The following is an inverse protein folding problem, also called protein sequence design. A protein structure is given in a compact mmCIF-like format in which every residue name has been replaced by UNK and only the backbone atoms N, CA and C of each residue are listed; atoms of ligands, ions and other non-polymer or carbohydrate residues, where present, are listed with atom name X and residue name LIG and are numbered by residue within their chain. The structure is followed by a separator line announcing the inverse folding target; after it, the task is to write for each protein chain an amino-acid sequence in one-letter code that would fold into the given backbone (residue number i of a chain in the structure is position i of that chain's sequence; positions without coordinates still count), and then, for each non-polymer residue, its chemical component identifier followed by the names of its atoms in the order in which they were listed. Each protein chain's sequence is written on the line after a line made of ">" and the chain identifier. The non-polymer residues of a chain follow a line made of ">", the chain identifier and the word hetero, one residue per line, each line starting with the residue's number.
data_IF_368913860040
#
_entry.id   IF_368913860040
#
_cell.length_a   1.000
_cell.length_b   1.000
_cell.length_c   1.000
_cell.angle_alpha   90.00
_cell.angle_beta   90.00
_cell.angle_gamma   90.00
#
_symmetry.space_group_name_H-M   'P 1'
#
loop_
_entity.id
_entity.type
_entity.pdbx_description
1 polymer ?
#
# COMPACT_ATOMS: atom_id res chain seq x y z
N UNK A 1 -69.62 -44.12 -18.23
CA UNK A 1 -67.97 -43.51 -19.01
C UNK A 1 -68.46 -42.14 -19.17
N UNK A 2 -67.17 -41.24 -18.26
CA UNK A 2 -65.97 -41.05 -18.43
C UNK A 2 -65.58 -40.45 -17.34
N UNK A 3 -64.12 -40.70 -16.89
CA UNK A 3 -63.54 -39.37 -15.80
C UNK A 3 -63.00 -38.79 -16.31
N UNK A 4 -62.93 -37.47 -15.45
CA UNK A 4 -62.04 -36.71 -15.65
C UNK A 4 -62.07 -35.61 -14.85
N UNK A 5 -61.45 -35.31 -13.28
CA UNK A 5 -61.04 -34.41 -12.79
C UNK A 5 -59.51 -34.68 -13.11
N UNK A 6 -59.45 -33.51 -13.82
CA UNK A 6 -57.81 -32.69 -14.15
C UNK A 6 -57.91 -31.37 -13.29
N UNK A 7 -57.69 -31.48 -12.28
CA UNK A 7 -56.30 -30.96 -11.89
C UNK A 7 -55.80 -29.73 -11.98
N UNK A 8 -55.82 -28.89 -11.19
CA UNK A 8 -55.49 -27.31 -11.54
C UNK A 8 -54.03 -27.09 -11.30
N UNK A 9 -53.02 -27.77 -12.51
CA UNK A 9 -51.82 -27.71 -12.37
C UNK A 9 -51.15 -26.42 -13.07
N UNK A 10 -52.07 -25.36 -13.10
CA UNK A 10 -51.54 -24.25 -14.01
C UNK A 10 -50.87 -23.30 -13.05
N UNK A 11 -51.04 -23.87 -11.55
CA UNK A 11 -50.60 -22.37 -10.90
C UNK A 11 -49.23 -22.73 -10.07
N UNK A 12 -48.33 -23.89 -10.61
CA UNK A 12 -47.14 -23.86 -10.40
C UNK A 12 -45.85 -23.75 -10.89
N UNK A 13 -45.84 -23.77 -12.22
CA UNK A 13 -45.08 -23.28 -13.37
C UNK A 13 -45.08 -21.56 -12.92
N UNK A 14 -45.79 -20.75 -12.13
CA UNK A 14 -45.55 -19.19 -12.13
C UNK A 14 -44.73 -18.83 -10.95
N UNK A 15 -44.27 -20.12 -10.13
CA UNK A 15 -43.66 -19.74 -8.87
C UNK A 15 -42.44 -20.20 -8.33
N UNK A 16 -41.99 -20.35 -9.80
CA UNK A 16 -40.09 -20.76 -10.25
C UNK A 16 -40.04 -19.87 -10.64
N UNK A 17 -40.48 -18.83 -11.81
CA UNK A 17 -39.57 -17.61 -11.66
C UNK A 17 -39.56 -16.45 -10.31
N UNK A 18 -39.82 -16.56 -9.78
CA UNK A 18 -39.88 -15.86 -8.77
C UNK A 18 -38.92 -16.09 -7.46
N UNK A 19 -38.62 -17.25 -7.13
CA UNK A 19 -37.44 -17.93 -6.61
C UNK A 19 -36.29 -17.51 -7.18
N UNK A 20 -36.01 -17.42 -8.11
CA UNK A 20 -34.90 -16.61 -8.69
C UNK A 20 -34.81 -15.57 -8.79
N UNK A 21 -35.10 -14.76 -8.88
CA UNK A 21 -35.37 -13.08 -8.34
C UNK A 21 -35.00 -12.83 -6.92
N UNK A 22 -35.62 -13.66 -5.85
CA UNK A 22 -35.13 -13.21 -4.46
C UNK A 22 -34.07 -14.07 -4.44
N UNK A 23 -33.07 -14.74 -4.97
CA UNK A 23 -32.06 -15.65 -5.00
C UNK A 23 -31.13 -14.77 -5.43
N UNK A 24 -31.33 -14.24 -6.27
CA UNK A 24 -30.46 -12.66 -6.90
C UNK A 24 -30.68 -11.44 -5.97
N UNK A 25 -31.36 -11.12 -5.62
CA UNK A 25 -31.76 -9.89 -4.64
C UNK A 25 -31.13 -10.38 -3.68
N UNK A 26 -30.87 -11.41 -3.02
CA UNK A 26 -30.18 -11.48 -1.77
C UNK A 26 -28.72 -11.91 -1.92
N UNK A 27 -27.95 -12.27 -2.89
CA UNK A 27 -26.84 -12.67 -2.94
C UNK A 27 -26.07 -11.23 -4.16
N UNK A 28 -26.93 -10.47 -4.82
CA UNK A 28 -26.22 -9.23 -5.34
C UNK A 28 -25.83 -8.40 -4.28
N UNK A 29 -26.29 -8.07 -3.01
CA UNK A 29 -25.52 -6.84 -2.26
C UNK A 29 -24.26 -7.83 -1.66
N UNK A 30 -24.51 -8.95 -1.38
CA UNK A 30 -22.84 -9.47 -1.13
C UNK A 30 -22.08 -9.82 -1.95
N UNK A 31 -21.93 -10.05 -3.43
CA UNK A 31 -21.04 -9.82 -4.63
C UNK A 31 -20.56 -8.45 -4.79
N UNK A 32 -21.82 -7.28 -4.04
CA UNK A 32 -21.09 -5.85 -4.59
C UNK A 32 -20.56 -5.65 -3.91
N UNK A 33 -20.83 -5.57 -2.27
CA UNK A 33 -20.14 -5.53 -0.64
C UNK A 33 -18.53 -6.23 -1.41
N UNK A 34 -18.80 -7.28 -1.63
CA UNK A 34 -17.23 -7.94 -1.99
C UNK A 34 -16.16 -7.53 -3.16
N UNK A 35 -16.52 -6.44 -4.04
CA UNK A 35 -15.77 -5.65 -4.90
C UNK A 35 -15.14 -4.35 -4.81
N UNK A 36 -16.43 -3.99 -3.57
CA UNK A 36 -16.38 -2.43 -2.69
C UNK A 36 -14.83 -3.06 -2.02
N UNK A 37 -14.56 -3.73 -1.58
CA UNK A 37 -14.01 -4.21 -0.29
C UNK A 37 -12.36 -4.15 -1.12
N UNK A 38 -12.14 -4.92 -2.20
CA UNK A 38 -11.09 -5.36 -2.88
C UNK A 38 -10.71 -3.79 -3.38
N UNK A 39 -11.26 -2.77 -3.51
CA UNK A 39 -10.81 -1.30 -4.03
C UNK A 39 -10.64 -0.49 -2.78
N UNK A 40 -11.26 -0.56 -1.54
CA UNK A 40 -11.01 0.00 -0.50
C UNK A 40 -9.76 -0.73 0.46
N UNK A 41 -9.27 -2.21 -0.25
CA UNK A 41 -7.87 -2.47 -0.05
C UNK A 41 -6.89 -2.86 -0.94
N UNK A 42 -6.39 -1.25 -1.39
CA UNK A 42 -5.21 -1.54 -1.87
C UNK A 42 -4.22 -1.20 -1.07
N UNK A 43 -3.63 -2.53 -0.78
CA UNK A 43 -3.66 -3.21 0.53
C UNK A 43 -2.48 -2.21 1.31
N UNK A 44 -2.93 -2.46 2.88
CA UNK A 44 -1.50 -1.81 3.64
C UNK A 44 -0.18 -2.27 3.43
N UNK A 45 -0.36 -3.56 2.73
CA UNK A 45 0.87 -4.21 2.75
C UNK A 45 1.52 -3.48 1.39
N UNK A 46 0.73 -2.76 0.14
CA UNK A 46 1.75 -2.32 -0.80
C UNK A 46 2.36 -0.90 -0.44
N UNK A 47 1.35 0.05 0.44
CA UNK A 47 1.81 0.86 0.93
C UNK A 47 3.17 1.10 2.05
N UNK A 48 2.68 0.30 2.82
CA UNK A 48 4.37 -0.30 3.72
C UNK A 48 5.63 -0.94 3.11
N UNK A 49 4.81 -1.68 2.04
CA UNK A 49 6.17 -2.21 1.22
C UNK A 49 7.42 -0.78 0.31
N UNK A 50 6.31 0.36 0.05
CA UNK A 50 6.74 1.36 -0.48
C UNK A 50 7.41 1.92 0.52
N UNK A 51 6.78 2.70 1.69
CA UNK A 51 7.71 3.05 2.97
C UNK A 51 8.67 2.15 3.11
N UNK A 52 8.75 1.18 3.48
CA UNK A 52 10.10 0.85 3.01
C UNK A 52 11.28 0.47 2.38
N UNK A 53 10.62 0.49 1.08
CA UNK A 53 12.05 0.69 0.19
C UNK A 53 12.57 2.48 0.20
N UNK A 54 11.56 3.50 0.65
CA UNK A 54 11.86 4.82 0.98
C UNK A 54 13.27 5.17 2.39
N UNK A 55 12.91 4.49 2.93
CA UNK A 55 12.91 4.30 4.14
C UNK A 55 14.31 3.51 3.97
N UNK A 56 14.87 2.51 3.21
CA UNK A 56 15.79 1.61 2.86
C UNK A 56 16.72 3.01 2.01
N UNK A 57 16.74 3.50 1.12
CA UNK A 57 16.87 4.17 0.48
C UNK A 57 17.81 5.28 1.17
N UNK A 58 16.61 5.64 2.15
CA UNK A 58 17.15 7.15 2.60
C UNK A 58 18.37 6.97 3.43
N UNK A 59 17.99 5.67 4.25
CA UNK A 59 19.43 4.92 5.07
C UNK A 59 20.72 4.68 4.43
N UNK A 60 20.45 4.76 3.37
CA UNK A 60 21.62 4.61 2.00
C UNK A 60 21.89 5.71 1.87
N UNK A 61 21.75 6.74 1.53
CA UNK A 61 21.79 8.03 1.29
C UNK A 61 22.20 8.80 2.64
N UNK A 62 22.11 8.32 3.83
CA UNK A 62 22.71 8.93 5.12
C UNK A 62 24.17 8.38 4.94
N UNK A 63 23.99 7.03 4.73
CA UNK A 63 25.32 6.03 5.28
C UNK A 63 26.34 6.85 4.40
N UNK A 64 25.68 6.86 3.23
CA UNK A 64 27.07 7.43 2.19
C UNK A 64 27.68 8.54 2.38
N UNK A 65 26.64 9.45 2.85
CA UNK A 65 27.09 11.11 3.42
C UNK A 65 28.20 10.78 4.50
N UNK A 66 27.53 10.22 5.75
CA UNK A 66 28.48 9.81 7.34
C UNK A 66 29.56 8.94 6.25
N UNK A 67 29.95 8.01 5.76
CA UNK A 67 31.45 7.59 5.02
C UNK A 67 32.46 8.89 4.59
N UNK A 68 31.38 9.59 3.15
CA UNK A 68 32.06 10.94 3.10
C UNK A 68 32.62 11.85 3.17
N UNK A 69 31.80 12.59 4.95
CA UNK A 69 32.33 12.97 5.33
C UNK A 69 33.86 12.61 6.45
N UNK A 70 33.45 11.06 7.02
CA UNK A 70 34.47 10.14 7.82
C UNK A 70 35.69 10.64 7.04
N UNK A 71 36.16 10.22 5.63
CA UNK A 71 36.50 10.48 4.38
C UNK A 71 37.34 11.44 4.67
N UNK A 72 36.37 12.52 4.18
CA UNK A 72 37.04 14.25 4.07
C UNK A 72 37.45 14.40 5.56
N UNK A 73 36.84 14.43 6.75
CA UNK A 73 37.71 14.55 7.71
C UNK A 73 38.49 13.94 8.16
N UNK A 74 39.20 12.71 8.00
CA UNK A 74 40.42 12.40 7.52
C UNK A 74 41.22 13.17 6.92
N UNK A 75 41.36 13.12 5.14
CA UNK A 75 41.76 13.78 4.78
C UNK A 75 42.53 15.75 5.02
N UNK A 76 41.15 16.05 6.02
CA UNK A 76 41.56 17.51 6.33
C UNK A 76 42.85 17.14 7.25
N UNK A 77 42.55 16.20 8.55
CA UNK A 77 43.32 15.93 9.13
C UNK A 77 44.89 15.70 8.82
N UNK A 78 44.66 15.38 8.00
CA UNK A 78 46.20 15.23 6.67
C UNK A 78 46.85 16.20 6.11
N UNK A 79 45.98 17.67 6.30
CA UNK A 79 46.76 18.55 5.85
C UNK A 79 46.15 19.30 4.35
N UNK A 80 44.87 18.65 3.90
CA UNK A 80 44.30 18.50 3.17
C UNK A 80 43.33 20.03 3.37
N UNK A 81 43.45 20.98 2.41
CA UNK A 81 42.17 21.77 2.56
C UNK A 81 41.04 21.57 2.37
N UNK A 82 40.97 21.71 1.02
CA UNK A 82 39.79 21.47 -0.11
C UNK A 82 38.95 20.37 0.76
N UNK A 83 39.61 19.21 1.18
CA UNK A 83 38.78 18.19 1.78
C UNK A 83 38.19 18.91 3.37
N UNK A 84 38.88 19.75 4.17
CA UNK A 84 37.99 20.36 5.39
C UNK A 84 36.86 21.09 4.90
N UNK A 85 36.91 21.66 4.14
CA UNK A 85 35.82 22.60 3.46
C UNK A 85 34.49 21.31 3.08
N UNK A 86 34.86 20.32 2.13
CA UNK A 86 34.18 19.05 1.70
C UNK A 86 33.59 18.54 3.29
N UNK A 87 34.04 18.02 4.00
CA UNK A 87 33.67 17.90 4.96
C UNK A 87 33.27 18.46 6.19
N UNK A 88 33.17 19.83 5.54
CA UNK A 88 31.81 20.83 6.75
C UNK A 88 30.73 20.79 5.59
N UNK A 89 30.95 20.61 4.63
CA UNK A 89 29.86 20.45 3.59
C UNK A 89 28.87 19.49 3.97
N UNK A 90 29.70 18.39 3.99
CA UNK A 90 29.34 16.88 4.40
C UNK A 90 28.49 16.52 5.58
N UNK A 91 28.99 17.35 6.88
CA UNK A 91 28.64 17.26 8.08
C UNK A 91 27.07 18.42 8.12
N UNK A 92 26.82 19.49 7.15
CA UNK A 92 26.13 20.08 7.50
C UNK A 92 25.01 19.77 6.96
N UNK A 93 24.87 19.12 5.50
CA UNK A 93 24.24 18.28 5.07
C UNK A 93 23.61 16.96 5.70
N UNK A 94 24.49 16.34 6.64
CA UNK A 94 23.90 15.12 7.58
C UNK A 94 23.24 15.89 8.37
N UNK A 95 23.28 16.55 8.73
CA UNK A 95 22.74 17.49 9.82
C UNK A 95 21.06 17.63 9.67
N UNK A 96 21.08 18.41 9.00
CA UNK A 96 19.77 18.56 7.77
C UNK A 96 19.10 17.04 7.54
N UNK A 97 19.49 15.95 6.92
CA UNK A 97 18.50 14.99 6.35
C UNK A 97 18.77 14.25 8.17
N UNK A 98 19.09 14.12 8.84
CA UNK A 98 19.05 13.71 10.42
C UNK A 98 17.70 14.61 11.01
N UNK A 99 17.67 16.02 10.82
CA UNK A 99 17.00 16.75 11.50
C UNK A 99 15.30 16.86 10.55
N UNK A 100 15.24 16.46 9.29
CA UNK A 100 14.06 16.20 8.87
C UNK A 100 13.56 14.86 9.01
N UNK A 101 14.36 14.06 9.27
CA UNK A 101 14.06 12.61 9.62
C UNK A 101 13.50 12.68 11.25
N UNK A 102 14.27 13.15 11.94
CA UNK A 102 13.75 13.18 13.41
C UNK A 102 12.26 14.11 13.13
N UNK A 103 11.93 14.85 11.90
CA UNK A 103 10.37 15.67 12.17
C UNK A 103 9.60 14.52 11.38
N UNK A 104 9.89 13.40 10.91
CA UNK A 104 9.11 12.54 10.53
C UNK A 104 8.57 11.53 10.94
N UNK A 105 9.10 11.46 12.67
CA UNK A 105 8.91 10.22 13.76
C UNK A 105 8.02 10.79 14.77
#
# INVERSE_FOLDING_TARGET
>A
MERAVLLPIACLGLLSGCVSTVANVVTAPVRVAGKAFDLATTSQSEADEKRGREMREREEEIGKLERSYSRNARRCREGDIDACEDAEKDYERLVRLVDVRSREY
#
